data_IF_088402702979
#
_entry.id   IF_088402702979
#
_cell.length_a   1.000
_cell.length_b   1.000
_cell.length_c   1.000
_cell.angle_alpha   90.00
_cell.angle_beta   90.00
_cell.angle_gamma   90.00
#
_symmetry.space_group_name_H-M   'P 1'
#
loop_
_entity.id
_entity.type
_entity.pdbx_description
1 polymer ?
#
# COMPACT_ATOMS: atom_id res chain seq x y z
N UNK A 1 -9.83 34.84 30.59
CA UNK A 1 -8.39 34.53 30.06
C UNK A 1 -8.89 33.05 29.46
N UNK A 2 -8.35 33.42 27.92
CA UNK A 2 -8.81 32.10 27.04
C UNK A 2 -7.43 31.17 27.20
N UNK A 3 -7.60 30.31 27.28
CA UNK A 3 -6.24 29.10 27.42
C UNK A 3 -5.79 29.43 25.79
N UNK A 4 -5.07 29.88 24.83
CA UNK A 4 -4.05 30.24 23.49
C UNK A 4 -4.26 28.05 23.81
N UNK A 5 -5.04 27.35 22.87
CA UNK A 5 -4.93 26.54 22.56
C UNK A 5 -3.57 26.56 21.43
N UNK A 6 -2.83 26.23 21.58
CA UNK A 6 -1.55 25.79 20.78
C UNK A 6 -1.99 25.05 19.69
N UNK A 7 -2.19 25.38 18.09
CA UNK A 7 -2.36 24.49 17.17
C UNK A 7 -1.28 23.28 17.93
N UNK A 8 -1.32 22.42 17.55
CA UNK A 8 0.20 21.60 17.37
C UNK A 8 0.22 21.18 15.98
N UNK A 9 1.46 21.72 15.41
CA UNK A 9 1.81 22.17 14.21
C UNK A 9 2.14 20.10 13.63
N UNK A 10 1.47 19.54 13.85
CA UNK A 10 1.07 17.79 13.81
C UNK A 10 -0.29 17.47 13.04
N UNK A 11 -1.11 18.89 13.18
CA UNK A 11 -2.32 18.27 13.01
C UNK A 11 -2.63 18.51 11.27
N UNK A 12 -1.51 17.52 10.82
CA UNK A 12 -2.13 17.35 9.26
C UNK A 12 -2.75 16.32 8.96
N UNK A 13 -3.99 16.33 8.42
CA UNK A 13 -5.13 15.00 8.46
C UNK A 13 -4.28 13.96 7.62
N UNK A 14 -4.56 13.07 7.23
CA UNK A 14 -4.21 11.60 6.67
C UNK A 14 -4.83 12.19 4.86
N UNK A 15 -4.16 12.04 4.18
CA UNK A 15 -4.32 12.44 2.12
C UNK A 15 -5.84 11.53 2.23
N UNK A 16 -5.49 10.15 2.61
CA UNK A 16 -6.64 8.70 2.53
C UNK A 16 -6.46 8.27 3.21
N UNK A 17 -7.22 7.01 3.27
CA UNK A 17 -7.24 5.89 3.40
C UNK A 17 -7.26 4.54 2.95
N UNK A 18 -6.48 3.93 3.30
CA UNK A 18 -6.05 2.44 2.59
C UNK A 18 -7.49 1.50 2.42
N UNK A 19 -7.92 1.12 1.40
CA UNK A 19 -9.43 0.48 0.89
C UNK A 19 -9.39 -0.99 1.79
N UNK A 20 -8.17 -1.57 1.96
CA UNK A 20 -8.00 -2.92 2.75
C UNK A 20 -7.91 -2.86 4.06
N UNK A 21 -6.79 -1.94 4.91
CA UNK A 21 -6.90 -2.16 6.31
C UNK A 21 -7.34 -1.05 6.69
N UNK A 22 -8.12 -0.11 6.13
CA UNK A 22 -8.44 0.98 6.48
C UNK A 22 -7.40 2.27 7.68
N UNK A 23 -5.60 1.90 7.31
CA UNK A 23 -4.80 2.17 8.01
C UNK A 23 -4.51 4.07 7.18
N UNK A 24 -4.42 4.72 8.15
CA UNK A 24 -3.94 6.37 7.70
C UNK A 24 -3.19 6.55 6.58
N UNK A 25 -2.77 7.20 5.50
CA UNK A 25 -2.45 7.15 4.45
C UNK A 25 -1.60 8.76 4.06
N UNK A 26 -0.15 9.26 4.04
CA UNK A 26 0.04 10.41 5.18
C UNK A 26 0.57 10.63 3.06
N UNK A 27 0.52 12.07 3.31
CA UNK A 27 1.09 13.23 1.94
C UNK A 27 2.34 12.50 1.44
N UNK A 28 3.06 12.15 2.24
CA UNK A 28 4.43 11.98 1.84
C UNK A 28 5.26 10.25 1.41
N UNK A 29 3.64 9.57 1.33
CA UNK A 29 3.67 7.55 1.50
C UNK A 29 3.24 7.67 0.26
N UNK A 30 3.67 6.82 -0.57
CA UNK A 30 3.21 6.03 -2.17
C UNK A 30 1.77 5.77 -1.86
N UNK A 31 0.70 5.56 -2.28
CA UNK A 31 -0.47 5.03 -2.71
C UNK A 31 -0.74 4.06 -4.11
N UNK A 32 -0.91 2.73 -3.92
CA UNK A 32 -1.11 1.88 -4.99
C UNK A 32 -2.56 1.63 -5.36
N UNK A 33 -3.03 1.56 -7.15
CA UNK A 33 -4.43 0.97 -7.27
C UNK A 33 -4.01 -0.73 -7.74
N UNK A 34 -4.81 -1.17 -6.70
CA UNK A 34 -4.49 -2.30 -7.22
C UNK A 34 -6.41 -3.12 -7.11
N UNK A 35 -6.04 -4.33 -7.62
CA UNK A 35 -7.69 -4.87 -7.61
C UNK A 35 -8.88 -4.01 -7.92
N UNK A 36 -8.77 -2.48 -8.26
CA UNK A 36 -9.73 -0.83 -8.21
C UNK A 36 -9.95 -0.72 -6.70
N UNK A 37 -9.05 -1.09 -5.93
CA UNK A 37 -8.95 -0.24 -4.89
C UNK A 37 -7.14 0.53 -4.56
N UNK A 38 -7.57 1.82 -4.26
CA UNK A 38 -6.49 2.50 -2.99
C UNK A 38 -5.38 1.84 -2.18
N UNK A 39 -4.58 1.14 -2.35
CA UNK A 39 -3.89 0.53 -0.86
C UNK A 39 -2.58 0.97 -0.28
N UNK A 40 -2.52 1.56 0.68
CA UNK A 40 -0.86 1.43 1.54
C UNK A 40 0.20 0.46 1.16
N UNK A 41 1.10 0.91 1.29
CA UNK A 41 2.72 0.34 0.77
C UNK A 41 2.11 -0.96 1.66
N UNK A 42 2.27 -0.88 2.77
CA UNK A 42 2.30 -2.60 3.75
C UNK A 42 1.24 -3.53 2.71
N UNK A 43 0.16 -3.09 2.54
CA UNK A 43 -0.98 -4.14 2.41
C UNK A 43 -0.65 -4.59 0.75
N UNK A 44 0.00 -3.29 0.15
CA UNK A 44 1.17 -3.44 -1.42
C UNK A 44 2.40 -4.90 -1.01
N UNK A 45 2.79 -4.51 -0.44
CA UNK A 45 4.21 -5.58 0.07
C UNK A 45 3.30 -6.97 0.85
N UNK A 46 2.63 -7.17 1.11
CA UNK A 46 1.89 -8.29 1.73
C UNK A 46 1.19 -8.93 0.67
N UNK A 47 0.40 -8.26 -0.22
CA UNK A 47 0.23 -8.76 -1.92
C UNK A 47 1.61 -9.38 -2.42
N UNK A 48 1.99 -8.98 -2.62
CA UNK A 48 3.64 -8.96 -3.14
C UNK A 48 4.10 -10.07 -2.52
N UNK A 49 4.32 -10.42 -1.43
CA UNK A 49 4.74 -11.72 -0.48
C UNK A 49 3.90 -12.89 -0.71
N UNK A 50 2.85 -12.68 -0.55
CA UNK A 50 1.54 -13.76 -0.60
C UNK A 50 1.47 -14.16 -2.69
N UNK A 51 2.07 -13.05 -3.29
CA UNK A 51 2.22 -14.24 -4.83
C UNK A 51 3.32 -14.60 -4.64
N UNK A 52 4.24 -14.16 -4.47
CA UNK A 52 5.75 -14.73 -3.89
C UNK A 52 5.83 -16.15 -3.38
N UNK A 53 4.80 -16.06 -2.11
CA UNK A 53 4.73 -17.71 -1.38
C UNK A 53 3.94 -19.00 -2.00
N UNK A 54 2.54 -18.45 -2.69
CA UNK A 54 1.62 -18.99 -2.98
C UNK A 54 1.82 -19.34 -4.55
N UNK A 55 1.87 -18.51 -5.57
CA UNK A 55 2.14 -18.73 -7.23
C UNK A 55 3.57 -17.59 -7.78
N UNK A 56 4.99 -18.16 -7.25
CA UNK A 56 5.64 -17.10 -8.12
C UNK A 56 6.14 -17.14 -9.37
N UNK A 57 5.26 -17.88 -9.84
CA UNK A 57 5.18 -18.33 -11.63
C UNK A 57 4.24 -16.73 -12.09
N UNK A 58 3.10 -16.75 -11.44
CA UNK A 58 1.85 -15.87 -11.35
C UNK A 58 2.47 -14.38 -11.24
N UNK A 59 3.41 -14.27 -10.55
CA UNK A 59 4.42 -12.97 -9.91
C UNK A 59 5.18 -12.44 -10.82
N UNK A 60 5.82 -13.58 -11.67
CA UNK A 60 6.79 -13.44 -12.70
C UNK A 60 6.26 -12.82 -13.22
N UNK A 61 4.97 -13.87 -14.13
CA UNK A 61 4.03 -12.82 -15.58
C UNK A 61 3.68 -11.76 -15.30
N UNK A 62 3.79 -10.93 -14.39
CA UNK A 62 3.25 -9.62 -13.64
C UNK A 62 4.46 -9.15 -13.66
N UNK A 63 5.54 -9.44 -13.26
CA UNK A 63 6.59 -8.89 -14.02
C UNK A 63 7.84 -8.94 -15.07
N UNK A 64 6.74 -9.29 -15.91
CA UNK A 64 7.23 -9.74 -17.75
C UNK A 64 8.32 -10.18 -17.32
N UNK A 65 8.43 -11.30 -16.75
CA UNK A 65 9.72 -11.67 -16.99
C UNK A 65 9.02 -13.17 -17.64
N UNK A 66 10.49 -13.91 -18.46
CA UNK A 66 9.86 -14.77 -18.75
C UNK A 66 10.65 -16.51 -18.41
N UNK A 67 9.24 -17.46 -18.09
CA UNK A 67 9.02 -18.34 -17.44
C UNK A 67 9.23 -19.82 -18.57
N UNK A 68 10.54 -20.37 -18.17
CA UNK A 68 10.52 -21.88 -19.02
C UNK A 68 10.30 -22.91 -18.68
N UNK A 69 9.64 -23.99 -18.70
CA UNK A 69 9.37 -25.19 -18.21
C UNK A 69 9.74 -26.29 -18.84
N UNK A 70 10.85 -27.30 -18.28
CA UNK A 70 10.81 -28.19 -18.81
C UNK A 70 9.53 -29.38 -18.98
N UNK A 71 9.58 -29.98 -19.53
CA UNK A 71 8.62 -31.32 -19.14
C UNK A 71 9.62 -32.72 -19.14
#
# INVERSE_FOLDING_TARGET
MNPIQNPDAQARPPVSHCGRCDGEVWSDEPIFQWDGQWICLDCFKDAIKAMLEDDPVLLAYEMQVEVVRYI
#
